data_IF_656769039273
#
_entry.id   IF_656769039273
#
_cell.length_a   1.000
_cell.length_b   1.000
_cell.length_c   1.000
_cell.angle_alpha   90.00
_cell.angle_beta   90.00
_cell.angle_gamma   90.00
#
_symmetry.space_group_name_H-M   'P 1'
#
loop_
_entity.id
_entity.type
_entity.pdbx_description
1 polymer ?
#
# COMPACT_ATOMS: atom_id res chain seq x y z
N UNK A 1 28.73 -22.08 37.73
CA UNK A 1 27.94 -20.89 38.62
C UNK A 1 26.38 -21.67 38.11
N UNK A 2 25.42 -21.62 39.30
CA UNK A 2 24.24 -21.86 39.23
C UNK A 2 23.35 -21.08 37.99
N UNK A 3 22.81 -21.21 37.19
CA UNK A 3 21.94 -20.32 36.25
C UNK A 3 20.79 -20.03 37.65
N UNK A 4 20.71 -18.99 38.14
CA UNK A 4 19.27 -18.56 39.34
C UNK A 4 18.05 -18.94 38.75
N UNK A 5 17.17 -19.86 39.51
CA UNK A 5 15.75 -19.98 39.27
C UNK A 5 14.97 -18.94 38.68
N UNK A 6 14.31 -18.95 37.79
CA UNK A 6 12.99 -18.01 37.31
C UNK A 6 12.37 -17.63 38.67
N UNK A 7 12.17 -15.86 38.46
CA UNK A 7 12.20 -15.47 39.72
C UNK A 7 10.77 -14.77 39.22
N UNK A 8 9.76 -14.44 39.77
CA UNK A 8 8.43 -13.56 40.05
C UNK A 8 8.40 -12.39 38.79
N UNK A 9 9.51 -11.65 38.98
CA UNK A 9 9.48 -11.00 37.71
C UNK A 9 10.09 -10.81 36.37
N UNK A 10 10.60 -12.05 36.27
CA UNK A 10 10.89 -12.82 34.88
C UNK A 10 8.96 -13.05 33.99
N UNK A 11 8.22 -14.03 34.92
CA UNK A 11 7.12 -13.85 34.46
C UNK A 11 5.50 -12.81 34.45
N UNK A 12 6.64 -11.98 34.90
CA UNK A 12 5.38 -10.58 34.80
C UNK A 12 6.17 -9.97 33.78
N UNK A 13 7.67 -9.88 33.15
CA UNK A 13 7.95 -9.55 32.13
C UNK A 13 7.45 -9.98 30.82
N UNK A 14 7.48 -11.39 31.15
CA UNK A 14 7.16 -12.50 30.01
C UNK A 14 5.53 -11.87 29.63
N UNK A 15 5.16 -12.48 30.38
CA UNK A 15 3.23 -11.90 30.29
C UNK A 15 2.81 -10.40 29.90
N UNK A 16 3.62 -9.50 30.17
CA UNK A 16 3.44 -8.06 29.85
C UNK A 16 3.75 -8.17 27.91
N UNK A 17 4.89 -8.55 27.78
CA UNK A 17 5.46 -8.25 26.46
C UNK A 17 4.58 -9.21 25.73
N UNK A 18 4.48 -10.70 25.98
CA UNK A 18 3.52 -11.65 25.51
C UNK A 18 1.52 -10.44 24.89
N UNK A 19 1.32 -10.05 25.89
CA UNK A 19 -0.01 -9.38 26.06
C UNK A 19 0.32 -7.86 25.25
N UNK A 20 1.42 -7.44 25.03
CA UNK A 20 1.38 -6.20 24.21
C UNK A 20 1.58 -6.54 22.92
N UNK A 21 2.10 -7.72 22.68
CA UNK A 21 2.60 -8.31 21.18
C UNK A 21 0.83 -8.93 20.98
N UNK A 22 -0.10 -9.37 21.41
CA UNK A 22 -1.46 -9.56 21.48
C UNK A 22 -2.07 -8.14 20.77
N UNK A 23 -2.11 -7.40 22.26
CA UNK A 23 -2.55 -6.09 21.62
C UNK A 23 -3.00 -5.59 20.22
N UNK A 24 -0.92 -5.20 19.80
CA UNK A 24 -0.71 -4.20 19.34
C UNK A 24 -0.54 -4.94 17.63
N UNK A 25 -1.18 -6.68 17.56
CA UNK A 25 -1.42 -6.99 16.69
C UNK A 25 -2.83 -7.37 16.38
N UNK A 26 -3.58 -7.30 17.33
CA UNK A 26 -5.21 -7.14 17.14
C UNK A 26 -5.61 -5.97 16.71
N UNK A 27 -5.03 -4.86 17.15
CA UNK A 27 -4.83 -3.35 16.75
C UNK A 27 -4.61 -3.37 15.20
N UNK A 28 -3.66 -4.12 14.52
CA UNK A 28 -3.10 -4.21 13.50
C UNK A 28 -4.00 -4.83 12.16
N UNK A 29 -4.82 -6.14 13.06
CA UNK A 29 -6.14 -6.77 12.32
C UNK A 29 -6.89 -6.53 11.92
N UNK A 30 -7.46 -5.93 12.96
CA UNK A 30 -8.33 -4.34 12.85
C UNK A 30 -8.42 -3.62 11.77
N UNK A 31 -7.32 -2.75 11.84
CA UNK A 31 -6.69 -1.79 10.27
C UNK A 31 -6.82 -2.79 9.04
N UNK A 32 -5.95 -3.67 8.74
CA UNK A 32 -6.01 -4.66 7.82
C UNK A 32 -7.24 -4.89 7.09
N UNK A 33 -8.00 -5.42 8.00
CA UNK A 33 -9.18 -6.00 7.40
C UNK A 33 -10.41 -4.95 7.17
N UNK A 34 -10.15 -3.72 7.57
CA UNK A 34 -10.73 -2.20 7.07
C UNK A 34 -9.90 -1.68 5.80
N UNK A 35 -8.66 -1.41 6.04
CA UNK A 35 -7.88 -1.07 5.01
C UNK A 35 -7.33 -1.53 3.96
N UNK A 36 -7.37 -3.00 4.00
CA UNK A 36 -6.30 -3.86 3.26
C UNK A 36 -4.78 -3.89 3.50
N UNK A 37 -4.33 -4.41 2.14
CA UNK A 37 -2.53 -4.00 2.25
C UNK A 37 -2.35 -2.69 2.11
N UNK A 38 -3.24 -1.84 1.73
CA UNK A 38 -2.73 -0.25 1.97
C UNK A 38 -2.24 0.39 2.72
N UNK A 39 -2.16 0.33 4.40
CA UNK A 39 -1.67 0.21 5.78
C UNK A 39 -0.38 -0.16 5.50
N UNK A 40 0.15 -1.17 4.78
CA UNK A 40 1.53 -1.05 4.73
C UNK A 40 2.41 0.40 3.86
N UNK A 41 1.68 0.93 3.14
CA UNK A 41 2.34 2.32 2.62
C UNK A 41 2.20 3.47 2.73
N UNK A 42 1.60 3.28 4.51
CA UNK A 42 1.37 4.48 5.32
C UNK A 42 2.34 5.24 5.62
N UNK A 43 3.11 6.25 5.79
CA UNK A 43 4.66 6.65 5.90
C UNK A 43 4.76 6.26 7.07
N UNK A 44 3.86 6.28 8.46
CA UNK A 44 4.20 5.69 10.01
C UNK A 44 4.31 4.47 9.75
N UNK A 45 4.15 3.60 9.15
CA UNK A 45 4.23 1.62 8.95
C UNK A 45 5.38 1.33 9.07
N UNK A 46 6.36 1.73 8.80
CA UNK A 46 7.87 1.37 8.52
C UNK A 46 8.19 1.54 10.06
N UNK A 47 8.05 2.38 10.83
CA UNK A 47 8.39 2.77 12.07
C UNK A 47 7.35 2.04 13.40
N UNK A 48 6.18 1.75 12.72
CA UNK A 48 5.33 0.68 13.38
C UNK A 48 5.51 -0.80 13.34
N UNK A 49 6.13 -0.81 12.56
CA UNK A 49 6.41 -2.28 11.43
C UNK A 49 7.95 -2.73 12.52
N UNK A 50 9.25 -1.67 13.17
CA UNK A 50 10.18 -1.90 13.24
C UNK A 50 9.55 -2.17 15.22
N UNK A 51 8.63 -1.47 15.01
CA UNK A 51 8.49 -0.97 17.22
C UNK A 51 7.78 -2.58 17.29
N UNK A 52 6.36 -2.76 16.35
CA UNK A 52 6.13 -4.19 16.84
C UNK A 52 7.00 -5.29 16.52
N UNK A 53 7.78 -4.93 15.75
CA UNK A 53 8.68 -6.10 15.39
C UNK A 53 9.84 -6.37 16.47
N UNK A 54 10.39 -5.51 17.29
CA UNK A 54 10.92 -5.15 18.71
C UNK A 54 9.70 -5.79 19.66
N UNK A 55 8.93 -5.58 20.30
CA UNK A 55 8.35 -6.38 21.12
C UNK A 55 7.92 -7.90 21.10
N UNK A 56 7.95 -8.12 19.81
CA UNK A 56 7.57 -9.65 19.47
C UNK A 56 9.07 -10.46 19.71
N UNK A 57 9.95 -9.88 19.39
CA UNK A 57 11.46 -9.78 19.76
C UNK A 57 11.91 -10.38 20.88
N UNK A 58 11.23 -9.36 21.58
CA UNK A 58 11.40 -9.15 23.27
C UNK A 58 10.42 -10.83 23.80
N UNK A 59 9.36 -10.41 23.18
CA UNK A 59 7.98 -11.87 23.99
C UNK A 59 9.03 -13.14 23.57
N UNK A 60 9.91 -13.38 22.49
CA UNK A 60 10.61 -14.60 21.72
C UNK A 60 11.78 -14.90 22.43
N UNK A 61 12.38 -14.09 22.95
CA UNK A 61 13.76 -13.98 23.99
C UNK A 61 13.08 -14.37 24.99
N UNK A 62 11.84 -13.47 25.85
CA UNK A 62 11.23 -14.51 26.94
C UNK A 62 11.07 -16.21 27.07
N UNK A 63 10.25 -16.61 26.05
CA UNK A 63 10.31 -17.78 25.46
C UNK A 63 11.50 -19.20 25.68
N UNK A 64 12.84 -18.01 25.11
CA UNK A 64 14.06 -18.86 25.10
C UNK A 64 14.29 -19.40 26.23
N UNK A 65 14.81 -17.81 26.91
CA UNK A 65 14.71 -18.09 28.20
C UNK A 65 14.09 -19.30 29.06
N UNK A 66 12.91 -19.28 29.17
CA UNK A 66 11.99 -20.20 29.57
C UNK A 66 12.54 -21.56 29.18
N UNK A 67 12.53 -21.53 28.01
CA UNK A 67 12.69 -22.96 27.74
C UNK A 67 14.52 -23.53 28.08
N UNK A 68 15.32 -23.13 27.54
CA UNK A 68 16.59 -22.93 28.27
C UNK A 68 16.96 -23.72 29.30
N UNK A 69 15.74 -22.41 30.59
CA UNK A 69 15.96 -22.75 32.09
C UNK A 69 14.80 -24.06 32.76
N UNK A 70 13.85 -24.57 31.56
CA UNK A 70 12.65 -25.56 32.02
C UNK A 70 13.81 -26.83 31.18
N UNK A 71 14.77 -26.62 30.52
CA UNK A 71 15.47 -27.93 29.72
C UNK A 71 14.32 -28.47 28.70
N UNK A 72 13.56 -27.32 27.85
CA UNK A 72 13.13 -28.11 26.66
C UNK A 72 14.09 -28.08 26.09
N UNK A 73 14.66 -28.69 25.62
CA UNK A 73 16.05 -28.60 24.35
C UNK A 73 15.26 -28.19 22.64
N UNK A 74 14.85 -29.52 22.55
CA UNK A 74 13.72 -29.35 21.20
C UNK A 74 12.76 -28.07 20.89
N UNK A 75 12.32 -27.33 21.68
CA UNK A 75 11.02 -26.05 21.92
C UNK A 75 12.29 -24.69 21.65
N UNK A 76 13.33 -24.98 22.89
CA UNK A 76 14.41 -23.79 22.67
C UNK A 76 15.09 -23.78 21.35
N UNK A 77 15.77 -24.76 20.76
CA UNK A 77 16.17 -24.76 18.98
C UNK A 77 14.84 -24.56 18.51
N UNK A 78 14.01 -25.40 18.00
CA UNK A 78 12.50 -24.61 17.05
C UNK A 78 12.67 -22.66 17.68
N UNK A 79 12.66 -22.63 18.59
CA UNK A 79 12.12 -21.18 19.16
C UNK A 79 13.47 -19.99 18.65
N UNK A 80 15.01 -20.63 18.78
CA UNK A 80 15.30 -19.95 18.18
C UNK A 80 15.77 -19.71 16.62
N UNK A 81 15.32 -21.07 15.71
CA UNK A 81 15.20 -21.07 14.54
C UNK A 81 13.97 -20.22 14.11
N UNK A 82 12.86 -20.09 14.90
CA UNK A 82 11.51 -19.01 14.59
C UNK A 82 12.34 -17.88 14.47
N UNK A 83 13.33 -17.40 15.45
CA UNK A 83 13.12 -16.10 15.69
C UNK A 83 14.62 -15.74 14.72
N UNK A 84 15.28 -16.47 13.95
CA UNK A 84 15.94 -16.10 12.75
C UNK A 84 15.29 -15.70 11.83
N UNK A 85 14.16 -16.73 11.27
CA UNK A 85 13.46 -16.83 10.41
C UNK A 85 12.58 -15.63 10.35
N UNK A 86 11.81 -14.98 11.51
CA UNK A 86 10.98 -13.92 11.37
C UNK A 86 11.85 -12.77 11.32
N UNK A 87 13.24 -12.69 11.99
CA UNK A 87 13.98 -11.53 11.73
C UNK A 87 14.34 -10.99 10.17
N UNK A 88 15.01 -12.56 9.53
CA UNK A 88 15.45 -11.96 8.26
C UNK A 88 13.86 -11.23 7.48
N UNK A 89 12.98 -12.44 7.70
CA UNK A 89 11.31 -11.68 7.17
C UNK A 89 11.36 -10.04 7.86
N UNK A 90 11.57 -9.80 8.65
CA UNK A 90 10.97 -8.50 9.25
C UNK A 90 12.29 -7.28 8.26
N UNK A 91 13.36 -8.07 7.86
CA UNK A 91 14.51 -6.71 7.45
C UNK A 91 14.18 -7.64 5.83
N UNK A 92 13.61 -8.12 5.40
CA UNK A 92 12.86 -8.29 3.79
C UNK A 92 11.61 -7.55 3.87
N UNK A 93 10.71 -7.28 4.42
CA UNK A 93 9.70 -6.69 4.40
C UNK A 93 9.92 -4.89 4.74
N UNK A 94 10.91 -4.69 6.11
CA UNK A 94 11.39 -3.20 5.77
C UNK A 94 11.71 -2.37 4.62
N UNK A 95 13.01 -4.10 4.10
CA UNK A 95 12.99 -2.74 2.78
C UNK A 95 12.86 -2.74 1.68
N UNK A 96 11.60 -4.06 1.49
CA UNK A 96 10.70 -3.84 0.23
C UNK A 96 9.83 -2.57 0.60
N UNK A 97 9.46 -2.10 2.03
CA UNK A 97 8.42 -1.11 2.10
C UNK A 97 9.24 0.51 1.82
N UNK A 98 10.55 0.52 2.10
CA UNK A 98 11.03 1.98 2.78
C UNK A 98 11.73 1.81 1.13
N UNK A 99 12.83 1.13 0.99
CA UNK A 99 13.75 1.40 -0.33
C UNK A 99 13.01 0.35 -1.68
N UNK A 100 12.17 -0.15 -1.49
CA UNK A 100 11.54 -1.14 -2.90
C UNK A 100 12.61 -1.66 -3.30
N UNK A 101 13.11 -2.80 -2.22
CA UNK A 101 14.60 -3.78 -2.46
C UNK A 101 14.21 -5.38 -1.88
N UNK A 102 14.96 -6.23 -2.74
CA UNK A 102 14.12 -7.86 -1.97
C UNK A 102 13.53 -8.14 -1.77
N UNK A 103 12.65 -7.59 -2.76
CA UNK A 103 10.95 -8.00 -3.29
C UNK A 103 11.01 -9.65 -3.68
N UNK A 104 12.11 -10.19 -4.81
CA UNK A 104 12.54 -11.52 -5.15
C UNK A 104 12.88 -12.16 -4.12
N UNK A 105 13.02 -11.50 -2.74
CA UNK A 105 13.15 -12.97 -1.49
C UNK A 105 12.47 -12.98 -0.84
N UNK A 106 10.73 -12.06 -0.82
CA UNK A 106 9.84 -12.31 0.26
C UNK A 106 9.51 -13.58 0.08
N UNK A 107 9.37 -14.24 -0.88
CA UNK A 107 8.30 -15.42 -1.08
C UNK A 107 9.18 -16.94 -0.44
N UNK A 108 10.59 -16.63 -0.85
CA UNK A 108 11.79 -17.44 0.24
C UNK A 108 11.44 -17.26 1.81
N UNK A 109 11.33 -15.69 2.07
CA UNK A 109 11.83 -15.35 3.17
C UNK A 109 10.16 -15.61 4.14
N UNK A 110 9.32 -15.75 3.59
CA UNK A 110 7.74 -16.06 4.41
C UNK A 110 7.92 -17.46 4.20
N UNK A 111 8.11 -17.93 3.24
CA UNK A 111 8.33 -19.86 3.50
C UNK A 111 8.65 -20.36 4.34
N UNK A 112 10.71 -19.90 4.74
CA UNK A 112 10.83 -19.96 6.08
C UNK A 112 10.35 -19.47 7.29
N UNK A 113 9.73 -18.85 7.41
CA UNK A 113 8.72 -18.42 8.22
C UNK A 113 7.74 -19.12 8.51
N UNK A 114 7.06 -19.81 7.61
CA UNK A 114 5.71 -20.41 7.80
C UNK A 114 6.39 -22.18 8.31
N UNK A 115 7.43 -22.75 7.54
CA UNK A 115 8.28 -23.84 8.03
C UNK A 115 9.14 -24.00 9.43
N UNK A 116 9.44 -22.44 9.64
CA UNK A 116 9.50 -22.79 11.04
C UNK A 116 9.04 -22.64 12.17
N UNK A 117 7.61 -22.08 11.97
CA UNK A 117 6.61 -21.94 12.42
C UNK A 117 5.46 -23.40 12.55
N UNK A 118 5.53 -24.23 11.90
CA UNK A 118 4.93 -25.47 11.82
C UNK A 118 6.40 -26.38 13.28
N UNK A 119 7.46 -25.74 12.69
CA UNK A 119 8.38 -26.94 13.46
C UNK A 119 8.55 -26.30 15.19
N UNK A 120 8.18 -25.06 14.94
CA UNK A 120 7.78 -24.66 16.61
C UNK A 120 6.29 -25.31 17.18
N UNK A 121 5.33 -24.85 16.70
CA UNK A 121 4.58 -25.82 16.81
C UNK A 121 4.58 -27.71 17.27
N UNK A 122 4.87 -28.08 16.58
CA UNK A 122 5.58 -29.78 16.74
C UNK A 122 6.48 -30.16 17.83
N UNK A 123 7.52 -28.90 17.96
CA UNK A 123 8.33 -28.70 19.00
C UNK A 123 7.83 -28.83 20.17
N UNK A 124 6.78 -27.92 20.44
CA UNK A 124 6.14 -28.72 22.12
C UNK A 124 5.44 -29.70 22.17
N UNK A 125 4.98 -29.94 21.17
CA UNK A 125 3.93 -31.03 21.52
C UNK A 125 4.81 -32.68 21.56
N UNK A 126 6.52 -32.85 20.95
CA UNK A 126 7.69 -33.79 21.16
C UNK A 126 8.57 -33.75 22.07
N UNK A 127 8.28 -32.37 22.59
CA UNK A 127 8.75 -32.24 24.11
C UNK A 127 8.41 -32.28 25.17
N UNK A 128 9.24 -32.47 26.07
CA UNK A 128 8.76 -32.32 27.55
C UNK A 128 7.72 -30.96 28.42
N UNK A 129 7.58 -30.13 27.32
CA UNK A 129 6.69 -28.79 26.97
C UNK A 129 5.10 -29.14 27.72
N UNK A 130 5.25 -30.37 26.71
CA UNK A 130 3.44 -30.97 26.07
C UNK A 130 3.16 -31.50 27.67
N UNK A 131 3.89 -31.42 28.59
CA UNK A 131 3.29 -32.07 30.20
C UNK A 131 2.31 -30.40 30.88
N UNK A 132 3.01 -29.57 30.41
CA UNK A 132 2.47 -28.09 31.14
C UNK A 132 0.67 -28.08 29.87
N UNK A 133 -0.31 -28.46 30.47
CA UNK A 133 -1.42 -28.34 29.84
C UNK A 133 -1.74 -26.75 28.69
N UNK A 134 -1.38 -25.86 29.25
CA UNK A 134 -1.30 -24.73 28.38
C UNK A 134 0.10 -24.44 27.12
N UNK A 135 1.04 -25.21 27.51
CA UNK A 135 1.80 -24.99 26.29
C UNK A 135 1.89 -26.42 25.38
N UNK A 136 1.10 -27.42 25.74
CA UNK A 136 0.39 -28.05 24.98
C UNK A 136 -0.94 -27.90 23.69
N UNK A 137 -1.58 -27.18 24.16
CA UNK A 137 -2.44 -26.50 23.65
C UNK A 137 -1.73 -25.02 22.83
N UNK A 138 -1.07 -24.44 22.98
CA UNK A 138 -0.12 -23.74 22.39
C UNK A 138 0.76 -24.01 21.00
N UNK A 139 1.38 -25.52 21.04
CA UNK A 139 1.79 -26.16 20.35
C UNK A 139 0.81 -27.10 19.28
N UNK A 140 -0.50 -27.56 19.68
CA UNK A 140 -1.17 -27.73 18.07
C UNK A 140 -1.62 -26.96 18.00
N UNK A 141 -2.51 -25.69 19.03
CA UNK A 141 -2.98 -23.98 18.00
C UNK A 141 -1.59 -23.53 17.01
N UNK A 142 -0.90 -23.54 17.36
CA UNK A 142 0.29 -22.92 16.51
C UNK A 142 0.86 -23.75 15.16
N UNK A 143 0.56 -25.31 15.35
CA UNK A 143 0.74 -26.09 14.25
C UNK A 143 -1.24 -26.28 13.23
N UNK A 144 -1.91 -25.91 13.98
CA UNK A 144 -2.87 -25.99 13.20
C UNK A 144 -2.83 -25.02 12.06
N UNK A 145 -2.86 -23.64 13.07
CA UNK A 145 -2.44 -22.21 11.90
C UNK A 145 -1.25 -22.20 11.30
N UNK A 146 -0.34 -23.17 11.57
CA UNK A 146 1.10 -22.91 10.45
C UNK A 146 0.48 -23.96 9.27
N UNK A 147 -0.43 -24.87 9.37
CA UNK A 147 -0.74 -25.73 8.71
C UNK A 147 -1.77 -24.85 7.14
N UNK A 148 -2.75 -24.59 7.67
CA UNK A 148 -3.46 -23.75 7.26
C UNK A 148 -2.75 -22.50 6.28
N UNK A 149 -2.20 -21.58 7.73
CA UNK A 149 -1.07 -20.21 6.53
C UNK A 149 -0.44 -20.98 5.08
N UNK A 150 0.25 -22.23 5.45
CA UNK A 150 0.87 -22.75 4.43
C UNK A 150 0.04 -23.27 3.00
N UNK A 151 -0.84 -23.77 3.32
CA UNK A 151 -1.67 -24.57 2.15
C UNK A 151 -2.47 -23.14 1.35
N UNK A 152 -2.80 -22.06 2.41
CA UNK A 152 -3.48 -20.96 1.74
C UNK A 152 -2.18 -20.07 0.79
N UNK A 153 -1.36 -19.79 1.58
CA UNK A 153 0.03 -19.68 1.03
C UNK A 153 0.44 -20.35 -0.24
N UNK A 154 0.75 -21.63 -0.34
CA UNK A 154 1.02 -22.36 -1.84
C UNK A 154 -0.30 -22.50 -2.69
N UNK A 155 -1.22 -22.28 -1.82
CA UNK A 155 -2.41 -22.28 -2.83
C UNK A 155 -2.18 -21.27 -3.89
N UNK A 156 -2.47 -20.23 -3.32
CA UNK A 156 -2.57 -18.59 -4.06
C UNK A 156 -1.64 -18.08 -4.92
N UNK A 157 0.04 -18.79 -4.20
CA UNK A 157 1.36 -18.72 -5.18
C UNK A 157 0.82 -19.64 -6.72
N UNK A 158 -0.12 -20.46 -6.98
CA UNK A 158 -0.10 -21.57 -7.98
C UNK A 158 -1.28 -21.25 -8.51
N UNK A 159 -1.94 -20.43 -8.01
CA UNK A 159 -3.60 -20.01 -9.00
C UNK A 159 -3.48 -19.11 -10.43
N UNK A 160 -3.97 -19.03 -10.78
CA UNK A 160 -4.19 -18.33 -12.48
C UNK A 160 -5.43 -17.26 -12.26
N UNK A 161 -6.54 -17.69 -11.93
CA UNK A 161 -7.58 -17.08 -11.48
C UNK A 161 -7.59 -15.90 -10.26
N UNK A 162 -7.88 -14.89 -11.07
CA UNK A 162 -7.64 -13.76 -9.88
C UNK A 162 -8.71 -13.58 -8.84
N UNK A 163 -10.19 -13.92 -9.74
CA UNK A 163 -10.83 -13.51 -8.23
C UNK A 163 -11.11 -14.92 -7.36
N UNK A 164 -10.92 -16.12 -7.78
CA UNK A 164 -10.18 -16.98 -6.56
C UNK A 164 -9.13 -17.08 -5.63
N UNK A 165 -8.08 -16.32 -6.24
CA UNK A 165 -6.76 -15.70 -5.84
C UNK A 165 -7.01 -14.87 -5.03
N UNK A 166 -7.58 -13.98 -5.35
CA UNK A 166 -8.17 -12.91 -4.11
C UNK A 166 -8.89 -13.55 -2.82
N UNK A 167 -10.00 -14.11 -3.00
CA UNK A 167 -11.11 -14.57 -2.44
C UNK A 167 -10.05 -15.73 -1.34
N UNK A 168 -8.95 -16.20 -1.93
CA UNK A 168 -8.14 -17.01 -1.06
C UNK A 168 -7.06 -16.32 0.03
N UNK A 169 -6.58 -15.18 -0.62
CA UNK A 169 -5.60 -14.12 -0.44
C UNK A 169 -6.57 -13.82 1.25
N UNK A 170 -7.77 -12.80 1.14
CA UNK A 170 -8.71 -12.89 2.37
C UNK A 170 -9.07 -13.82 3.01
N UNK A 171 -9.40 -15.04 2.71
CA UNK A 171 -8.86 -15.91 3.94
C UNK A 171 -7.74 -15.87 4.18
N UNK A 172 -6.60 -16.15 3.74
CA UNK A 172 -5.66 -16.29 4.31
C UNK A 172 -5.00 -15.13 5.33
N UNK A 173 -5.40 -14.01 4.76
CA UNK A 173 -5.66 -12.53 5.96
C UNK A 173 -6.43 -13.07 6.82
N UNK A 174 -6.97 -13.59 7.18
CA UNK A 174 -7.90 -13.81 8.25
C UNK A 174 -7.34 -14.75 9.17
N UNK A 175 -6.77 -15.83 8.59
CA UNK A 175 -6.30 -17.17 8.98
C UNK A 175 -4.31 -16.56 9.79
N UNK A 176 -4.27 -15.67 9.56
CA UNK A 176 -3.02 -14.61 9.62
C UNK A 176 -3.53 -13.62 11.29
N UNK A 177 -5.12 -13.74 11.08
CA UNK A 177 -6.20 -13.01 12.42
C UNK A 177 -5.61 -13.53 13.66
N UNK A 178 -5.25 -14.98 13.30
CA UNK A 178 -5.85 -16.35 14.30
C UNK A 178 -4.51 -16.12 14.80
N UNK A 179 -3.19 -15.98 13.77
CA UNK A 179 -1.88 -16.50 14.33
C UNK A 179 -1.49 -15.44 15.53
N UNK A 180 -2.18 -14.00 15.60
CA UNK A 180 -2.01 -13.42 16.64
C UNK A 180 -2.52 -13.54 17.82
N UNK A 181 -3.15 -14.42 17.87
CA UNK A 181 -3.51 -14.75 19.14
C UNK A 181 -2.78 -16.16 19.64
N UNK A 182 -1.99 -16.37 19.40
CA UNK A 182 -0.69 -17.66 19.53
C UNK A 182 0.30 -17.41 21.02
N UNK A 183 0.17 -15.87 21.43
CA UNK A 183 0.98 -15.80 22.78
C UNK A 183 0.30 -15.97 23.36
N UNK A 184 -1.77 -16.17 23.72
CA UNK A 184 -2.35 -16.31 24.85
C UNK A 184 -2.04 -17.65 25.78
N UNK A 185 -1.88 -18.84 25.09
CA UNK A 185 -1.77 -20.08 26.14
C UNK A 185 -0.53 -19.99 26.79
N UNK A 186 0.62 -19.15 25.91
CA UNK A 186 2.03 -18.74 26.86
C UNK A 186 1.75 -17.58 28.38
N UNK A 187 1.04 -16.94 27.57
CA UNK A 187 0.23 -15.79 29.11
C UNK A 187 -0.20 -17.03 30.11
N UNK A 188 -1.43 -17.87 29.59
CA UNK A 188 -1.84 -18.39 30.53
C UNK A 188 -0.96 -19.34 31.15
N UNK A 189 -0.03 -19.77 30.62
CA UNK A 189 1.17 -20.79 31.22
C UNK A 189 1.91 -20.28 32.67
N UNK A 190 2.35 -18.96 32.02
CA UNK A 190 2.80 -17.75 32.79
C UNK A 190 2.62 -17.16 34.30
N UNK A 191 0.83 -17.19 33.87
CA UNK A 191 0.04 -16.72 34.70
C UNK A 191 0.09 -17.88 35.56
N UNK A 192 -0.15 -19.03 35.58
CA UNK A 192 -0.61 -19.94 36.21
C UNK A 192 0.56 -20.55 37.14
N UNK A 193 2.21 -20.44 36.34
CA UNK A 193 3.57 -20.28 37.00
C UNK A 193 3.77 -19.46 38.02
N UNK A 194 3.37 -18.14 37.36
CA UNK A 194 3.42 -16.89 38.65
C UNK A 194 2.48 -16.79 39.71
N UNK A 195 1.32 -18.06 39.88
CA UNK A 195 0.11 -18.24 40.94
C UNK A 195 1.47 -18.39 42.01
N UNK A 196 2.10 -19.40 41.86
CA UNK A 196 3.01 -20.14 42.62
C UNK A 196 3.91 -19.37 43.72
N UNK A 197 4.52 -18.33 42.94
CA UNK A 197 4.69 -17.36 43.69
C UNK A 197 4.39 -16.41 44.55
N UNK A 198 2.93 -16.29 43.92
CA UNK A 198 2.11 -14.96 45.08
C UNK A 198 1.48 -15.70 46.15
N UNK A 199 2.31 -16.57 46.75
CA UNK A 199 1.92 -17.28 48.26
C UNK A 199 2.68 -16.61 49.02
N UNK A 200 3.52 -16.51 48.64
CA UNK A 200 4.79 -15.41 49.31
C UNK A 200 4.35 -14.19 49.61
N UNK A 201 4.09 -12.86 48.85
CA UNK A 201 2.90 -11.96 49.33
C UNK A 201 4.10 -10.69 48.96
N UNK A 202 4.76 -10.86 48.01
CA UNK A 202 5.84 -9.79 48.07
C UNK A 202 5.75 -8.69 46.71
N UNK A 203 5.55 -7.74 47.19
CA UNK A 203 5.17 -6.41 46.31
C UNK A 203 6.14 -6.67 44.47
N UNK A 204 4.95 -6.10 43.75
CA UNK A 204 6.16 -5.68 42.61
C UNK A 204 7.03 -4.61 42.76
N UNK A 205 8.05 -4.06 42.15
CA UNK A 205 9.19 -3.28 42.23
C UNK A 205 8.65 -2.15 41.55
N UNK A 206 8.68 -0.89 42.12
CA UNK A 206 8.35 0.58 41.22
C UNK A 206 8.64 0.78 40.14
N UNK A 207 10.71 0.65 40.28
CA UNK A 207 11.00 0.23 38.79
C UNK A 207 10.39 -0.35 37.96
N UNK A 208 9.86 -1.36 38.29
CA UNK A 208 9.37 -2.37 37.07
C UNK A 208 7.86 -2.05 36.53
N UNK A 209 7.12 -1.56 37.46
CA UNK A 209 6.01 -0.87 37.00
C UNK A 209 5.89 0.46 36.27
N UNK A 210 7.12 1.23 36.05
CA UNK A 210 7.52 2.44 35.62
C UNK A 210 7.88 1.77 34.08
N UNK A 211 8.70 0.68 34.50
CA UNK A 211 9.36 0.24 32.99
C UNK A 211 8.06 -0.37 32.16
N UNK A 212 7.30 -0.82 32.73
CA UNK A 212 6.22 -1.19 32.32
C UNK A 212 5.51 0.21 31.36
N UNK A 213 5.06 1.03 32.24
CA UNK A 213 4.76 2.36 31.75
C UNK A 213 5.18 3.13 30.52
N UNK A 214 6.51 3.07 30.53
CA UNK A 214 7.23 3.86 29.35
C UNK A 214 7.54 2.75 28.53
N UNK A 215 7.40 1.47 28.52
CA UNK A 215 7.40 0.63 27.16
C UNK A 215 5.76 0.52 26.15
N UNK A 216 4.92 1.02 27.23
CA UNK A 216 3.61 0.71 26.82
C UNK A 216 3.38 2.28 26.21
N UNK A 217 3.67 3.30 26.47
CA UNK A 217 4.23 4.46 25.54
C UNK A 217 4.46 5.00 24.54
N UNK A 218 5.84 4.36 24.40
CA UNK A 218 6.65 3.53 23.35
C UNK A 218 6.06 3.28 22.23
N UNK A 219 4.83 2.29 22.72
CA UNK A 219 4.60 1.37 21.59
C UNK A 219 3.08 2.04 21.17
N UNK A 220 2.58 3.19 22.18
CA UNK A 220 1.02 3.52 21.32
C UNK A 220 1.27 4.62 20.76
N UNK A 221 2.93 5.17 21.01
CA UNK A 221 2.84 6.25 20.12
C UNK A 221 2.95 5.97 18.28
N UNK A 222 3.85 4.86 18.12
CA UNK A 222 4.06 4.51 16.59
C UNK A 222 2.55 3.65 16.57
N UNK A 223 1.65 3.21 17.10
CA UNK A 223 0.42 2.69 16.96
C UNK A 223 -0.88 4.11 16.58
N UNK A 224 -0.46 4.84 17.53
CA UNK A 224 -1.80 5.79 17.19
C UNK A 224 -1.64 6.96 15.93
N UNK A 225 0.11 7.09 15.67
CA UNK A 225 0.46 8.20 14.58
C UNK A 225 -0.06 6.90 13.20
N UNK A 226 0.37 5.35 13.50
CA UNK A 226 -0.35 4.51 12.51
C UNK A 226 -2.26 4.76 12.22
N UNK A 227 -2.42 4.73 13.14
CA UNK A 227 -3.92 4.86 12.84
C UNK A 227 -4.61 6.04 13.05
N UNK A 228 -3.37 7.43 13.23
CA UNK A 228 -4.31 8.66 12.80
C UNK A 228 -3.66 8.54 11.11
N UNK A 229 -2.72 8.29 10.71
CA UNK A 229 -2.78 8.51 9.03
C UNK A 229 -3.41 7.53 8.67
N UNK A 230 -3.74 6.47 9.30
CA UNK A 230 -4.53 5.54 8.78
C UNK A 230 -5.93 6.36 8.37
N UNK A 231 -6.75 7.26 9.54
CA UNK A 231 -7.52 8.02 9.49
C UNK A 231 -7.41 9.04 8.84
N UNK A 232 -6.36 9.66 8.68
CA UNK A 232 -6.09 10.80 7.42
C UNK A 232 -6.10 10.78 6.21
N UNK A 233 -5.85 9.40 6.28
CA UNK A 233 -5.48 9.21 4.70
C UNK A 233 -7.10 7.81 4.19
N UNK A 234 -7.94 7.76 5.12
CA UNK A 234 -8.94 6.94 4.80
C UNK A 234 -9.55 7.76 3.70
N UNK A 235 -9.94 7.54 2.48
CA UNK A 235 -10.07 6.35 1.72
C UNK A 235 -11.52 5.12 1.93
N UNK A 236 -12.32 5.54 2.93
CA UNK A 236 -13.45 4.82 2.63
C UNK A 236 -14.84 5.62 2.27
N UNK A 237 -14.88 6.95 3.12
CA UNK A 237 -16.00 7.68 2.78
C UNK A 237 -16.04 9.17 2.91
N UNK A 238 -15.10 10.11 2.32
CA UNK A 238 -15.61 11.16 2.37
C UNK A 238 -17.13 11.60 1.46
N UNK A 239 -17.94 11.32 2.25
CA UNK A 239 -19.15 11.91 1.88
C UNK A 239 -18.76 12.67 0.77
N UNK A 240 -19.01 13.47 -0.33
CA UNK A 240 -18.72 14.31 -1.03
C UNK A 240 -18.90 15.72 -0.90
N UNK A 241 -18.29 16.59 -0.52
CA UNK A 241 -18.93 18.17 0.18
C UNK A 241 -19.74 18.56 -1.25
N UNK A 242 -20.41 19.65 -0.57
CA UNK A 242 -21.47 20.25 -1.88
C UNK A 242 -20.77 20.95 -2.87
N UNK A 243 -19.67 21.21 -2.58
CA UNK A 243 -18.60 21.83 -3.44
C UNK A 243 -18.32 20.80 -4.65
N UNK A 244 -17.48 19.66 -4.05
CA UNK A 244 -17.54 18.40 -4.83
C UNK A 244 -18.36 17.87 -5.80
N UNK A 245 -19.55 17.82 -5.51
CA UNK A 245 -20.79 17.73 -5.86
C UNK A 245 -21.31 18.66 -6.66
N UNK A 246 -21.19 19.57 -6.85
CA UNK A 246 -21.14 20.69 -7.90
C UNK A 246 -20.44 20.48 -8.99
N UNK A 247 -18.80 20.42 -8.74
CA UNK A 247 -18.23 20.42 -9.70
C UNK A 247 -18.72 19.73 -10.58
N UNK A 248 -18.91 18.26 -10.24
CA UNK A 248 -19.40 16.99 -10.87
C UNK A 248 -20.24 17.23 -11.51
N UNK A 249 -21.14 17.84 -11.14
CA UNK A 249 -22.66 17.83 -11.64
C UNK A 249 -22.68 18.43 -13.08
N UNK A 250 -21.79 18.84 -13.17
CA UNK A 250 -20.92 19.29 -15.07
C UNK A 250 -20.37 18.56 -15.73
N UNK A 251 -20.25 17.31 -15.73
CA UNK A 251 -19.55 15.80 -15.89
C UNK A 251 -20.82 14.71 -16.01
N UNK A 252 -21.24 14.35 -16.96
CA UNK A 252 -22.12 13.43 -17.54
C UNK A 252 -21.26 11.90 -16.70
N UNK A 253 -22.40 10.93 -15.82
CA UNK A 253 -21.66 10.23 -15.02
C UNK A 253 -21.85 9.07 -15.76
N UNK A 254 -20.65 8.30 -15.91
CA UNK A 254 -20.88 6.69 -16.97
C UNK A 254 -20.13 5.57 -15.71
N UNK A 255 -20.07 4.76 -16.16
CA UNK A 255 -19.14 3.31 -15.74
C UNK A 255 -19.03 2.33 -16.96
N UNK A 256 -18.21 2.15 -17.29
CA UNK A 256 -17.23 1.42 -17.84
C UNK A 256 -17.54 -0.33 -17.34
N UNK A 257 -17.64 -1.15 -17.99
CA UNK A 257 -17.56 -2.48 -17.28
C UNK A 257 -16.77 -3.59 -18.31
N UNK A 258 -16.05 -4.01 -18.08
CA UNK A 258 -14.56 -4.48 -19.02
C UNK A 258 -15.27 -6.30 -18.73
N UNK A 259 -14.99 -7.18 -20.09
CA UNK A 259 -15.45 -8.47 -20.15
C UNK A 259 -15.14 -9.54 -19.15
N UNK A 260 -15.01 -9.19 -18.13
CA UNK A 260 -14.45 -9.82 -16.83
C UNK A 260 -15.86 -9.10 -15.86
N UNK A 261 -16.35 -8.22 -16.44
CA UNK A 261 -17.27 -7.70 -14.76
C UNK A 261 -16.46 -6.85 -14.49
N UNK A 262 -15.19 -6.34 -14.57
CA UNK A 262 -14.56 -5.33 -13.87
C UNK A 262 -15.16 -4.10 -14.27
N UNK A 263 -15.08 -2.93 -13.25
CA UNK A 263 -15.93 -1.76 -13.10
C UNK A 263 -14.69 -0.34 -12.82
N UNK A 264 -15.38 0.57 -13.99
CA UNK A 264 -14.37 1.69 -13.93
C UNK A 264 -15.50 2.95 -13.96
N UNK A 265 -15.90 3.55 -12.84
CA UNK A 265 -16.83 4.76 -12.59
C UNK A 265 -15.67 6.43 -13.33
N UNK A 266 -15.86 6.95 -14.28
CA UNK A 266 -15.63 8.04 -14.62
C UNK A 266 -16.41 8.98 -15.33
N UNK A 267 -16.12 10.62 -14.88
CA UNK A 267 -16.86 11.29 -15.82
C UNK A 267 -16.39 12.10 -17.11
N UNK A 268 -17.30 12.55 -17.89
CA UNK A 268 -17.17 12.74 -19.13
C UNK A 268 -17.62 14.04 -19.05
N UNK A 269 -17.32 15.27 -20.11
CA UNK A 269 -17.38 16.51 -20.27
C UNK A 269 -17.51 16.43 -21.26
N UNK A 270 -18.61 16.76 -22.26
CA UNK A 270 -18.24 16.89 -23.70
C UNK A 270 -17.54 17.93 -24.08
N UNK A 271 -17.49 18.87 -25.01
CA UNK A 271 -16.88 19.61 -25.80
C UNK A 271 -18.06 20.89 -25.77
N UNK A 272 -18.35 22.25 -25.58
CA UNK A 272 -19.28 23.31 -25.25
C UNK A 272 -19.54 23.06 -27.11
N UNK A 273 -21.32 23.42 -26.93
CA UNK A 273 -21.63 23.02 -28.19
C UNK A 273 -21.51 21.81 -29.06
N UNK A 274 -21.35 20.45 -28.42
CA UNK A 274 -21.02 19.33 -28.87
C UNK A 274 -21.76 19.29 -30.52
N UNK A 275 -21.25 18.82 -31.45
CA UNK A 275 -21.65 18.34 -32.66
C UNK A 275 -20.97 16.88 -32.84
N UNK A 276 -22.37 16.17 -33.32
CA UNK A 276 -21.68 14.64 -33.34
C UNK A 276 -21.35 14.29 -34.35
N UNK A 277 -21.32 15.10 -35.20
CA UNK A 277 -20.72 14.84 -37.19
C UNK A 277 -19.19 15.62 -36.75
N UNK A 278 -18.83 16.16 -35.96
CA UNK A 278 -17.63 16.48 -35.64
C UNK A 278 -16.74 16.03 -34.97
N UNK A 279 -15.52 16.09 -35.44
CA UNK A 279 -14.48 15.18 -34.54
C UNK A 279 -14.29 15.63 -33.32
N UNK A 280 -13.58 16.09 -32.18
CA UNK A 280 -13.20 16.61 -31.35
C UNK A 280 -11.48 15.38 -30.57
N UNK A 281 -10.98 16.63 -29.76
CA UNK A 281 -9.88 15.89 -28.76
C UNK A 281 -10.38 15.33 -27.94
N UNK A 282 -9.42 14.30 -27.47
CA UNK A 282 -9.72 13.57 -25.99
C UNK A 282 -8.20 13.94 -25.17
N UNK A 283 -9.38 14.75 -23.75
CA UNK A 283 -8.45 14.97 -22.84
C UNK A 283 -8.59 13.46 -21.60
N UNK A 284 -7.40 13.04 -21.61
CA UNK A 284 -7.27 11.71 -20.17
C UNK A 284 -6.83 12.42 -19.25
N UNK A 285 -7.89 12.88 -18.40
CA UNK A 285 -7.13 13.84 -17.44
C UNK A 285 -7.17 12.72 -15.67
N UNK A 286 -6.03 12.29 -15.18
CA UNK A 286 -5.96 11.30 -14.43
C UNK A 286 -5.99 12.02 -12.85
N UNK A 287 -6.48 11.89 -12.25
CA UNK A 287 -6.31 12.59 -10.67
C UNK A 287 -5.41 12.11 -9.32
N UNK A 288 -5.04 13.49 -9.08
CA UNK A 288 -3.88 12.48 -7.54
C UNK A 288 -4.41 11.62 -6.85
N UNK A 289 -3.81 11.13 -5.56
CA UNK A 289 -4.28 10.14 -5.02
C UNK A 289 -5.39 10.55 -4.02
N UNK A 290 -6.00 11.57 -3.81
CA UNK A 290 -6.75 11.64 -2.92
C UNK A 290 -8.48 12.01 -3.85
N UNK A 291 -7.80 11.44 -5.05
CA UNK A 291 -9.32 11.32 -5.72
C UNK A 291 -9.61 9.57 -5.82
N UNK A 292 -8.83 8.68 -5.03
CA UNK A 292 -9.49 7.67 -5.34
C UNK A 292 -10.62 7.48 -4.60
N UNK A 293 -11.88 6.21 -5.04
CA UNK A 293 -12.90 6.58 -4.72
C UNK A 293 -14.21 5.66 -5.52
N UNK A 294 -15.58 5.28 -5.18
CA UNK A 294 -16.26 4.41 -5.83
C UNK A 294 -17.73 5.17 -6.29
N UNK A 295 -17.46 6.79 -5.71
CA UNK A 295 -18.75 8.01 -5.74
C UNK A 295 -18.91 7.98 -6.86
N UNK A 296 -17.40 8.10 -7.84
CA UNK A 296 -17.85 8.82 -9.08
C UNK A 296 -17.96 10.39 -9.08
N UNK A 297 -17.59 10.72 -7.77
CA UNK A 297 -17.74 12.55 -7.86
C UNK A 297 -16.69 13.09 -7.11
N UNK A 298 -15.49 12.75 -6.26
CA UNK A 298 -14.51 13.53 -5.64
C UNK A 298 -12.96 13.59 -6.58
N UNK A 299 -13.25 13.06 -8.04
CA UNK A 299 -11.73 12.83 -8.86
C UNK A 299 -11.78 14.04 -9.75
N UNK A 300 -13.03 14.50 -9.81
CA UNK A 300 -12.86 16.18 -10.54
C UNK A 300 -12.41 16.93 -9.84
N UNK A 301 -12.63 16.78 -8.41
CA UNK A 301 -11.73 17.98 -7.30
C UNK A 301 -10.41 17.55 -7.28
N UNK A 302 -9.92 16.07 -7.88
CA UNK A 302 -9.12 16.03 -7.65
C UNK A 302 -7.98 15.87 -8.43
N UNK A 303 -8.19 16.54 -10.06
CA UNK A 303 -8.09 16.80 -11.23
C UNK A 303 -8.17 18.34 -11.31
N UNK A 304 -6.65 18.37 -11.00
CA UNK A 304 -6.43 20.13 -11.20
C UNK A 304 -6.78 20.22 -12.85
N UNK A 305 -6.14 19.66 -13.92
CA UNK A 305 -6.38 19.81 -15.21
C UNK A 305 -7.52 19.29 -15.93
N UNK A 306 -8.35 18.35 -15.24
CA UNK A 306 -9.80 18.73 -15.81
C UNK A 306 -10.62 20.00 -15.33
N UNK A 307 -10.47 20.42 -13.77
CA UNK A 307 -10.76 21.94 -13.46
C UNK A 307 -10.63 22.86 -14.27
N UNK A 308 -9.01 22.82 -14.67
CA UNK A 308 -8.69 23.98 -15.57
C UNK A 308 -9.67 24.01 -17.32
N UNK A 309 -9.40 22.94 -17.46
CA UNK A 309 -9.91 22.61 -19.11
C UNK A 309 -11.67 23.08 -18.81
N UNK A 310 -12.73 22.76 -17.78
CA UNK A 310 -13.91 22.41 -17.30
C UNK A 310 -14.19 23.90 -17.48
N UNK A 311 -13.09 25.01 -17.29
CA UNK A 311 -13.66 26.48 -17.12
C UNK A 311 -13.96 26.99 -18.32
N UNK A 312 -14.91 28.06 -18.43
CA UNK A 312 -15.20 28.66 -19.43
C UNK A 312 -14.53 29.26 -20.93
N UNK A 313 -13.80 29.62 -19.88
CA UNK A 313 -12.87 30.21 -20.97
C UNK A 313 -11.77 28.80 -21.92
N UNK A 314 -11.57 27.92 -21.21
CA UNK A 314 -10.97 26.98 -21.49
C UNK A 314 -11.96 26.46 -22.64
N UNK A 315 -13.12 25.87 -22.16
CA UNK A 315 -13.73 25.25 -23.10
C UNK A 315 -14.14 25.93 -24.48
N UNK A 316 -14.41 26.71 -24.09
CA UNK A 316 -14.74 27.80 -25.52
C UNK A 316 -13.14 27.42 -26.42
N UNK A 317 -12.12 27.97 -25.80
CA UNK A 317 -10.73 27.90 -26.72
C UNK A 317 -10.45 26.18 -27.00
N UNK A 318 -10.77 25.34 -26.17
CA UNK A 318 -10.05 23.70 -26.47
C UNK A 318 -11.02 23.00 -26.51
N UNK A 319 -12.10 23.18 -27.75
CA UNK A 319 -13.45 22.13 -27.39
C UNK A 319 -12.76 21.17 -27.52
N UNK A 320 -13.11 20.16 -26.49
CA UNK A 320 -12.54 18.76 -26.11
C UNK A 320 -13.32 17.92 -25.24
N UNK A 321 -13.27 16.19 -25.43
CA UNK A 321 -13.75 16.05 -24.28
C UNK A 321 -13.21 15.57 -23.38
N UNK A 322 -13.55 15.83 -22.10
CA UNK A 322 -12.67 15.84 -20.95
C UNK A 322 -13.28 13.85 -19.96
N UNK A 323 -12.04 13.34 -20.40
CA UNK A 323 -12.54 11.93 -19.63
C UNK A 323 -11.53 12.19 -18.01
N UNK A 324 -12.24 11.75 -16.99
CA UNK A 324 -12.00 11.78 -15.70
C UNK A 324 -12.34 10.10 -15.19
N UNK A 325 -12.10 9.11 -15.09
CA UNK A 325 -11.55 7.86 -14.88
C UNK A 325 -11.35 8.07 -13.01
N UNK A 326 -12.44 7.57 -12.51
CA UNK A 326 -11.93 7.25 -10.87
C UNK A 326 -11.26 5.88 -10.56
N UNK A 327 -10.16 6.30 -9.94
CA UNK A 327 -9.60 4.58 -9.54
C UNK A 327 -10.19 4.51 -8.08
N UNK A 328 -10.07 3.20 -8.41
CA UNK A 328 -11.51 2.77 -6.89
C UNK A 328 -9.93 2.49 -5.30
N UNK A 329 -10.43 2.62 -4.59
CA UNK A 329 -9.14 2.56 -3.23
C UNK A 329 -8.20 1.81 -3.61
N UNK A 330 -7.00 2.08 -2.99
CA UNK A 330 -6.03 0.84 -3.19
C UNK A 330 -5.55 0.58 -4.45
N UNK A 331 -5.64 1.19 -5.45
CA UNK A 331 -5.53 1.46 -7.29
C UNK A 331 -5.14 2.55 -7.96
N UNK A 332 -4.58 2.48 -8.54
CA UNK A 332 -3.03 3.61 -9.37
C UNK A 332 -3.32 3.24 -10.48
N UNK A 333 -3.27 4.29 -11.63
CA UNK A 333 -3.37 4.59 -13.43
C UNK A 333 -2.64 3.32 -13.61
N UNK A 334 -1.45 2.60 -13.10
CA UNK A 334 -0.28 2.31 -13.48
C UNK A 334 1.16 3.22 -13.25
N UNK A 335 2.01 2.71 -13.34
CA UNK A 335 3.37 3.31 -13.14
C UNK A 335 4.20 2.98 -11.47
N UNK A 336 3.35 2.79 -10.59
CA UNK A 336 3.98 2.46 -9.48
C UNK A 336 4.14 1.32 -9.25
N UNK A 337 5.26 0.58 -8.82
CA UNK A 337 6.39 -0.79 -8.89
C UNK A 337 4.83 -1.27 -7.76
N UNK A 338 4.55 -2.58 -8.26
CA UNK A 338 4.06 -3.44 -6.74
C UNK A 338 2.87 -3.05 -6.34
N UNK A 339 2.18 -1.80 -7.11
CA UNK A 339 0.85 -1.44 -6.70
C UNK A 339 -0.24 -1.88 -7.69
N UNK A 340 -1.90 -1.96 -7.36
CA UNK A 340 -2.49 -2.14 -8.00
C UNK A 340 -2.83 -1.55 -9.29
N UNK A 341 -2.90 -2.00 -10.48
CA UNK A 341 -3.56 -0.64 -11.69
C UNK A 341 -4.55 -1.39 -12.33
N UNK A 342 -5.39 -0.04 -12.75
CA UNK A 342 -6.50 -0.17 -13.48
C UNK A 342 -6.53 0.20 -15.12
N UNK A 343 -5.18 0.75 -15.55
CA UNK A 343 -4.99 1.03 -16.83
C UNK A 343 -5.67 0.23 -17.78
N UNK A 344 -5.56 -1.26 -17.59
CA UNK A 344 -6.25 -1.72 -18.98
C UNK A 344 -8.12 -1.28 -18.97
N UNK A 345 -8.33 -0.88 -17.32
CA UNK A 345 -9.89 -0.28 -17.80
C UNK A 345 -9.96 1.30 -18.29
N UNK A 346 -8.98 1.82 -18.01
CA UNK A 346 -8.42 2.87 -18.41
C UNK A 346 -8.75 2.97 -20.07
N UNK A 347 -8.08 2.26 -20.54
CA UNK A 347 -7.97 1.90 -21.84
C UNK A 347 -9.00 1.24 -22.47
N UNK A 348 -10.11 0.13 -21.99
CA UNK A 348 -11.32 0.03 -22.34
C UNK A 348 -12.39 1.37 -22.58
N UNK A 349 -12.45 1.77 -21.41
CA UNK A 349 -12.94 3.18 -21.35
C UNK A 349 -12.71 3.69 -22.68
N UNK A 350 -11.86 4.20 -22.95
CA UNK A 350 -11.59 5.08 -23.69
C UNK A 350 -11.43 4.25 -25.64
N UNK A 351 -11.53 3.40 -25.41
CA UNK A 351 -11.89 2.30 -26.46
C UNK A 351 -13.47 2.70 -25.96
N UNK A 352 -14.40 2.39 -25.88
CA UNK A 352 -15.79 2.52 -25.63
C UNK A 352 -16.38 4.01 -26.08
N UNK A 353 -15.71 4.80 -25.45
CA UNK A 353 -15.72 6.21 -25.98
C UNK A 353 -15.41 6.46 -27.52
N UNK A 354 -14.64 5.98 -28.22
CA UNK A 354 -14.32 6.40 -29.58
C UNK A 354 -14.99 5.33 -30.37
N UNK A 355 -15.97 4.35 -29.96
CA UNK A 355 -17.00 3.52 -30.58
C UNK A 355 -18.32 4.83 -30.62
N UNK A 356 -18.40 5.10 -29.25
CA UNK A 356 -19.81 6.23 -29.02
C UNK A 356 -19.80 7.08 -29.44
N UNK A 357 -18.85 7.99 -29.78
CA UNK A 357 -18.36 9.78 -29.61
C UNK A 357 -17.50 9.65 -31.22
N UNK A 358 -17.59 10.53 -31.66
CA UNK A 358 -16.64 10.94 -32.88
C UNK A 358 -15.15 11.82 -32.48
N UNK A 359 -14.78 10.62 -31.61
CA UNK A 359 -13.25 11.17 -31.65
C UNK A 359 -12.05 11.54 -31.92
N UNK A 360 -11.69 12.33 -32.25
CA UNK A 360 -10.03 12.54 -32.81
C UNK A 360 -9.12 11.70 -32.50
N UNK A 361 -9.03 10.47 -33.35
CA UNK A 361 -8.07 9.37 -32.59
C UNK A 361 -6.59 10.25 -32.40
N UNK A 362 -6.07 11.50 -33.72
CA UNK A 362 -5.18 11.92 -33.85
C UNK A 362 -4.88 12.87 -32.42
N UNK A 363 -5.63 13.06 -31.55
CA UNK A 363 -5.24 14.32 -30.90
C UNK A 363 -6.02 13.42 -29.27
N UNK A 364 -5.79 12.44 -29.04
CA UNK A 364 -5.09 11.99 -27.81
C UNK A 364 -4.61 12.55 -26.47
N UNK A 365 -4.90 12.72 -25.36
CA UNK A 365 -3.82 13.87 -24.26
C UNK A 365 -3.86 12.67 -23.15
N UNK A 366 -2.97 12.82 -22.61
CA UNK A 366 -3.27 11.91 -21.02
C UNK A 366 -2.07 13.13 -19.81
N UNK A 367 -2.97 13.52 -19.12
CA UNK A 367 -2.27 14.24 -18.35
C UNK A 367 -2.58 13.65 -16.42
N UNK A 368 -1.97 13.84 -15.47
CA UNK A 368 -2.59 14.14 -14.46
C UNK A 368 -1.02 14.54 -13.04
N UNK A 369 -1.22 15.02 -12.10
CA UNK A 369 -0.99 14.84 -10.90
C UNK A 369 -0.53 13.61 -9.49
N UNK A 370 0.28 13.41 -9.24
CA UNK A 370 1.38 12.39 -8.78
C UNK A 370 0.86 11.28 -8.78
N UNK A 371 -0.38 10.28 -8.18
CA UNK A 371 -0.97 9.52 -8.71
C UNK A 371 -1.33 9.33 -9.63
N UNK A 372 -1.78 10.53 -10.82
CA UNK A 372 -2.20 10.49 -12.44
C UNK A 372 -0.76 11.25 -12.89
N UNK A 373 -0.08 11.40 -12.28
CA UNK A 373 1.34 11.68 -13.05
C UNK A 373 2.04 10.52 -13.23
N UNK A 374 1.93 9.61 -12.25
CA UNK A 374 2.87 8.12 -12.95
C UNK A 374 1.91 7.35 -13.45
N UNK A 375 0.14 7.58 -13.35
CA UNK A 375 -0.14 7.00 -14.79
C UNK A 375 -0.62 7.82 -15.91
N UNK A 376 0.34 8.91 -16.09
CA UNK A 376 0.39 9.53 -16.87
C UNK A 376 1.61 9.35 -17.99
N UNK A 377 2.56 9.20 -16.98
CA UNK A 377 3.79 8.54 -17.19
C UNK A 377 4.06 7.09 -18.24
N UNK A 378 3.13 5.98 -17.41
CA UNK A 378 2.54 4.66 -17.20
C UNK A 378 2.09 4.76 -18.81
N UNK A 379 0.89 5.05 -19.34
CA UNK A 379 0.19 5.19 -20.25
C UNK A 379 0.52 5.58 -21.54
N UNK A 380 1.51 6.72 -21.32
CA UNK A 380 2.27 7.33 -22.85
C UNK A 380 3.36 6.05 -23.12
N UNK A 381 3.99 5.34 -22.02
CA UNK A 381 4.89 4.80 -22.41
C UNK A 381 4.75 3.88 -23.17
N UNK A 382 3.84 2.61 -22.39
CA UNK A 382 3.53 1.61 -22.43
C UNK A 382 2.29 1.38 -23.88
N UNK A 383 1.49 2.76 -23.85
CA UNK A 383 1.08 3.14 -25.14
C UNK A 383 1.43 3.80 -26.06
N UNK A 384 2.66 3.73 -26.65
CA UNK A 384 2.73 4.92 -27.39
C UNK A 384 2.65 5.64 -28.62
N UNK A 385 1.91 4.62 -29.12
CA UNK A 385 0.72 4.45 -29.92
C UNK A 385 -0.80 5.29 -30.34
N UNK A 386 -1.24 5.57 -28.60
CA UNK A 386 -2.46 5.97 -28.14
C UNK A 386 -2.23 7.60 -28.55
N UNK A 387 -1.48 8.16 -27.86
CA UNK A 387 -1.64 9.48 -27.15
C UNK A 387 -0.56 10.43 -28.11
N UNK A 388 -1.12 11.52 -28.33
CA UNK A 388 -0.59 12.60 -29.23
C UNK A 388 0.19 13.64 -28.07
N UNK A 389 -0.13 13.52 -27.12
CA UNK A 389 0.91 13.79 -26.19
C UNK A 389 0.95 14.15 -24.63
N UNK A 390 1.50 14.13 -23.64
CA UNK A 390 1.07 13.92 -22.42
C UNK A 390 1.94 15.08 -21.73
N UNK A 391 1.60 15.03 -20.08
CA UNK A 391 1.82 16.19 -19.22
C UNK A 391 1.37 14.95 -18.12
N UNK A 392 2.62 14.96 -17.66
CA UNK A 392 3.03 14.37 -16.44
C UNK A 392 3.61 15.20 -15.43
N UNK A 393 2.54 15.49 -13.88
CA UNK A 393 2.59 16.15 -13.08
C UNK A 393 3.36 15.61 -11.65
N UNK A 394 4.47 15.91 -11.13
CA UNK A 394 5.07 15.15 -9.95
C UNK A 394 4.90 13.68 -10.04
N UNK A 395 4.64 13.17 -10.66
CA UNK A 395 5.19 11.95 -10.68
C UNK A 395 6.37 10.83 -11.40
N UNK A 396 6.52 9.64 -11.41
CA UNK A 396 7.46 8.77 -11.81
C UNK A 396 6.83 7.56 -12.93
N UNK A 397 8.28 7.19 -13.71
CA UNK A 397 7.87 6.08 -14.60
C UNK A 397 8.82 5.14 -14.20
N UNK A 398 8.63 4.01 -15.45
CA UNK A 398 9.77 3.29 -15.76
C UNK A 398 10.66 3.65 -16.50
N UNK A 399 12.05 3.65 -16.15
CA UNK A 399 13.25 4.75 -16.98
C UNK A 399 13.30 3.56 -18.29
N UNK A 400 13.03 2.13 -18.06
CA UNK A 400 13.87 1.75 -19.35
C UNK A 400 12.38 1.81 -20.77
N UNK A 401 11.07 2.40 -20.25
CA UNK A 401 9.96 2.83 -21.06
C UNK A 401 9.72 4.00 -21.48
N UNK A 402 11.28 4.89 -20.84
CA UNK A 402 10.95 6.15 -21.57
C UNK A 402 11.52 6.42 -22.93
N UNK A 403 12.21 5.18 -23.72
CA UNK A 403 12.73 5.61 -25.30
C UNK A 403 11.74 5.29 -26.11
N UNK A 404 10.47 4.62 -25.14
CA UNK A 404 9.34 4.50 -26.84
C UNK A 404 8.13 5.64 -26.59
N UNK A 405 8.71 6.46 -26.03
CA UNK A 405 7.32 7.93 -25.67
C UNK A 405 9.20 8.91 -26.27
N UNK A 406 9.98 8.24 -26.94
CA UNK A 406 10.79 9.25 -28.10
C UNK A 406 10.55 9.99 -28.80
N UNK A 407 9.07 9.97 -29.78
CA UNK A 407 8.57 10.60 -30.11
C UNK A 407 7.26 11.18 -29.75
N UNK A 408 6.82 11.37 -28.60
CA UNK A 408 5.75 11.70 -28.05
C UNK A 408 6.05 13.13 -27.51
N UNK A 409 5.60 13.98 -28.12
CA UNK A 409 5.18 15.18 -27.12
C UNK A 409 5.13 15.13 -25.85
N UNK A 410 6.08 15.58 -24.99
CA UNK A 410 5.96 15.42 -23.36
C UNK A 410 6.35 17.04 -22.94
N UNK A 411 5.46 17.18 -21.88
CA UNK A 411 5.84 18.64 -21.03
C UNK A 411 5.81 17.90 -19.63
N UNK A 412 6.60 17.71 -19.03
CA UNK A 412 6.86 17.18 -17.40
C UNK A 412 6.71 19.15 -17.14
N UNK A 413 6.34 18.16 -15.11
CA UNK A 413 6.34 19.31 -14.20
C UNK A 413 6.62 18.73 -12.96
N UNK A 414 7.58 18.87 -12.19
CA UNK A 414 8.42 18.55 -10.79
C UNK A 414 9.03 20.12 -9.94
N UNK A 415 8.33 19.33 -8.71
CA UNK A 415 9.09 20.39 -7.76
C UNK A 415 10.23 19.28 -6.89
N UNK A 416 11.65 20.64 -7.45
CA UNK A 416 12.72 20.40 -6.53
C UNK A 416 12.78 19.76 -5.65
N UNK A 417 11.80 19.83 -4.64
CA UNK A 417 12.09 19.74 -2.77
C UNK A 417 10.94 18.54 -2.81
N UNK A 418 10.44 18.20 -3.97
CA UNK A 418 9.45 17.12 -3.45
C UNK A 418 9.71 15.72 -2.49
N UNK A 419 9.12 15.58 -1.31
CA UNK A 419 9.12 14.76 -0.48
C UNK A 419 8.38 13.52 -0.51
N UNK A 420 7.39 13.98 -1.31
CA UNK A 420 6.29 12.96 -0.81
C UNK A 420 7.02 11.30 -2.56
N UNK A 421 6.89 12.21 -3.81
CA UNK A 421 7.31 11.99 -5.36
C UNK A 421 9.18 12.43 -5.12
N UNK A 422 10.09 11.59 -5.32
CA UNK A 422 11.08 12.35 -5.37
C UNK A 422 11.63 12.53 -6.88
N UNK A 423 11.42 13.92 -6.90
CA UNK A 423 11.92 14.36 -8.39
C UNK A 423 12.92 13.93 -9.52
N UNK A 424 13.62 12.94 -8.83
CA UNK A 424 14.64 12.37 -9.49
C UNK A 424 13.86 11.46 -10.23
N UNK A 425 12.43 10.92 -9.89
CA UNK A 425 11.66 9.73 -11.04
C UNK A 425 11.16 10.79 -12.06
N UNK A 426 11.02 12.09 -12.34
CA UNK A 426 10.66 12.66 -13.52
C UNK A 426 11.89 13.01 -14.21
N UNK A 427 13.12 13.16 -13.46
CA UNK A 427 14.32 13.38 -14.20
C UNK A 427 14.89 12.40 -14.72
N UNK A 428 14.93 10.73 -14.27
CA UNK A 428 15.02 9.61 -15.00
C UNK A 428 14.53 9.73 -16.32
N UNK A 429 13.01 9.60 -16.14
CA UNK A 429 12.27 10.01 -17.65
C UNK A 429 12.55 10.95 -18.81
N UNK A 430 12.98 12.13 -18.32
CA UNK A 430 13.44 13.00 -19.15
C UNK A 430 14.82 12.53 -19.83
N UNK A 431 15.55 12.02 -18.58
CA UNK A 431 16.97 11.56 -19.22
C UNK A 431 16.89 10.55 -20.52
N UNK A 432 16.15 9.52 -20.12
CA UNK A 432 16.02 8.26 -20.56
C UNK A 432 15.52 8.43 -21.62
N UNK A 433 14.41 9.44 -22.10
CA UNK A 433 13.48 9.92 -23.47
C UNK A 433 15.02 10.85 -24.31
N UNK A 434 15.53 11.18 -23.70
CA UNK A 434 16.70 12.30 -24.20
C UNK A 434 17.13 11.64 -24.98
N UNK A 435 18.08 10.63 -23.61
CA UNK A 435 19.30 9.35 -24.51
C UNK A 435 18.66 8.67 -25.83
N UNK A 436 17.16 8.77 -26.21
CA UNK A 436 16.31 7.68 -26.90
C UNK A 436 16.01 8.70 -28.19
N UNK A 437 16.59 10.28 -28.12
CA UNK A 437 16.36 11.02 -29.40
C UNK A 437 15.30 11.95 -29.54
N UNK A 438 14.56 11.43 -27.95
CA UNK A 438 13.36 12.55 -28.07
C UNK A 438 13.79 14.18 -27.13
N UNK A 439 12.53 14.94 -27.57
CA UNK A 439 12.71 16.55 -27.02
C UNK A 439 11.81 16.72 -26.03
N UNK A 440 11.48 15.89 -24.69
CA UNK A 440 10.58 16.18 -23.79
C UNK A 440 11.21 17.84 -22.81
N UNK A 441 10.06 18.36 -23.19
CA UNK A 441 10.26 19.86 -21.97
C UNK A 441 9.63 19.26 -20.92
N UNK A 442 10.66 19.78 -19.90
CA UNK A 442 10.79 19.78 -18.39
C UNK A 442 11.03 20.79 -17.71
N UNK A 443 9.93 21.26 -17.01
CA UNK A 443 9.47 22.65 -16.04
C UNK A 443 10.17 21.75 -13.97
N UNK A 444 11.21 21.95 -13.95
CA UNK A 444 11.21 22.01 -12.35
C UNK A 444 11.16 23.35 -11.75
N UNK A 445 10.60 22.90 -10.50
CA UNK A 445 10.18 24.29 -9.86
C UNK A 445 11.07 24.24 -8.19
N UNK A 446 12.25 25.51 -8.19
CA UNK A 446 13.29 25.48 -7.44
C UNK A 446 12.67 26.00 -5.85
N UNK A 447 13.05 24.65 -5.24
CA UNK A 447 12.73 25.20 -3.29
C UNK A 447 10.73 24.82 -3.55
N UNK A 448 10.39 24.20 -4.38
CA UNK A 448 9.35 23.52 -4.77
C UNK A 448 9.03 22.11 -3.89
N UNK A 449 8.26 21.59 -3.23
CA UNK A 449 7.90 20.37 -2.63
C UNK A 449 6.62 20.37 -3.57
N UNK A 450 5.81 19.05 -2.69
CA UNK A 450 5.34 18.04 -3.73
C UNK A 450 3.88 19.06 -4.49
N UNK A 451 3.49 20.89 -3.72
CA UNK A 451 2.12 21.09 -3.93
C UNK A 451 2.28 22.00 -5.63
N UNK A 452 2.91 21.01 -6.47
CA UNK A 452 3.18 22.02 -7.69
C UNK A 452 2.19 22.49 -8.57
N UNK A 453 0.90 21.69 -8.52
CA UNK A 453 -0.29 22.50 -9.54
C UNK A 453 -0.47 23.62 -9.73
N UNK A 454 -0.79 24.22 -8.50
CA UNK A 454 -0.38 26.01 -9.01
C UNK A 454 0.42 26.75 -9.65
N UNK A 455 1.33 26.74 -9.36
CA UNK A 455 2.52 27.13 -10.52
C UNK A 455 2.35 26.56 -12.18
N UNK A 456 1.63 24.74 -11.92
CA UNK A 456 1.77 24.15 -13.15
C UNK A 456 0.51 24.98 -14.02
N UNK A 457 -0.55 25.44 -13.25
CA UNK A 457 -1.61 25.86 -13.73
C UNK A 457 -1.23 27.55 -14.45
N UNK A 458 -0.34 28.07 -13.60
CA UNK A 458 -0.10 29.25 -13.92
C UNK A 458 1.40 29.23 -15.27
N UNK A 459 1.44 27.96 -15.79
CA UNK A 459 2.38 27.96 -16.65
C UNK A 459 1.91 28.48 -17.85
N UNK A 460 2.58 29.72 -18.67
CA UNK A 460 1.77 30.00 -19.91
C UNK A 460 2.18 29.16 -21.39
N UNK A 461 0.99 29.77 -21.59
CA UNK A 461 1.18 28.63 -22.94
C UNK A 461 0.88 26.85 -22.85
N UNK A 462 1.14 26.04 -21.77
CA UNK A 462 0.81 24.90 -21.71
C UNK A 462 -0.49 24.48 -22.30
N UNK A 463 -1.91 24.80 -22.26
CA UNK A 463 -2.98 24.66 -22.88
C UNK A 463 -2.72 24.56 -24.67
N UNK A 464 -1.83 25.87 -24.83
CA UNK A 464 -1.77 26.11 -26.20
C UNK A 464 -1.21 24.88 -27.24
N UNK A 465 0.02 24.67 -26.10
CA UNK A 465 1.12 23.36 -26.32
C UNK A 465 0.23 22.57 -26.69
N UNK A 466 -0.41 21.99 -25.60
CA UNK A 466 -0.64 20.38 -25.55
C UNK A 466 -2.00 20.65 -26.96
N UNK A 467 -2.46 21.28 -27.32
CA UNK A 467 -3.89 21.31 -27.95
C UNK A 467 -3.81 21.30 -29.60
N UNK A 468 -2.42 22.49 -29.58
CA UNK A 468 -1.17 22.16 -30.82
C UNK A 468 -0.57 20.60 -31.24
N UNK A 469 -0.47 20.42 -30.53
CA UNK A 469 0.02 18.30 -30.61
C UNK A 469 -1.07 17.74 -31.49
N UNK A 470 -0.60 16.64 -32.87
CA UNK A 470 -1.13 15.85 -33.49
C UNK A 470 -0.27 14.64 -33.60
N UNK A 471 -0.87 13.88 -33.50
CA UNK A 471 -0.32 12.61 -33.97
C UNK A 471 0.22 12.51 -35.25
N UNK A 472 0.97 12.23 -36.11
CA UNK A 472 1.12 12.04 -38.09
C UNK A 472 -0.11 10.87 -38.73
#
# INVERSE_FOLDING_TARGET
MGIGQLNRQFYRLATFFLSVSVILNFCLSIALIQGGIIIKYLESYPIWLLTSGAIYFIGLFCLVFYYFHEKYNVAFLATILLGLASFWFLVVNYFMLTEQRLEGRFISAYTIVLLSFLLYGISLLVSKAREKFWLKVAGIFIFLIGIALTITFVWSLNLKDFDLRRSLDEVHGIILVLLWLTPLPFILNFNNELKEFEKQKIGSSPVLKFSFLLITILVLIPTINLLQDYVSNNLRNKTPSEWQKKLASSFESHIFIDSTGAKLPYRLLKPKNYNPDQAYPLAVCLHHGGGNGTENIIQIATSELAQTLSEPKNREKYPAFIFVPQAPPGSSFGGIPNYPKIDGLVLGAIAELEQKYKIDTKRRYVMGVSLGGFGSWHLASTRPDLFAAAIPICGGGNPEHAKNMANIPVWAFHGEEDSNVPVQFSRDMIEGMQQAGGRPKYSEFEGVGHDVWRKVDETPGKLEWLFSQKKD
#
